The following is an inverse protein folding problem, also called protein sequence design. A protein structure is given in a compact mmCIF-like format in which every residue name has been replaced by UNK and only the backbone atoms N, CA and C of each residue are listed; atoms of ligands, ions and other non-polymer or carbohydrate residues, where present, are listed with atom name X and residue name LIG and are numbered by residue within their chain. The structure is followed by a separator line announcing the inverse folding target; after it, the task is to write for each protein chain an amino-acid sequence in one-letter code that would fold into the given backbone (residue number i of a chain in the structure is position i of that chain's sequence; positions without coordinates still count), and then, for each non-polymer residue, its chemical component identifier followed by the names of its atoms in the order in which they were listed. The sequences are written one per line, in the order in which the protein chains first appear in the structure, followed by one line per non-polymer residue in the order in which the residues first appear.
data_IF_092555191622
#
_entry.id   IF_092555191622
#
_cell.length_a   1.000
_cell.length_b   1.000
_cell.length_c   1.000
_cell.angle_alpha   90.00
_cell.angle_beta   90.00
_cell.angle_gamma   90.00
#
_symmetry.space_group_name_H-M   'P 1'
#
loop_
_entity.id
_entity.type
_entity.pdbx_description
1 polymer ?
#
# COMPACT_ATOMS: atom_id res chain seq x y z
N UNK A 1 24.21 -11.15 11.80
CA UNK A 1 25.01 -9.93 11.47
C UNK A 1 24.31 -9.72 10.08
N UNK A 2 22.84 -8.94 9.78
CA UNK A 2 22.39 -8.69 8.67
C UNK A 2 23.11 -7.79 8.31
N UNK A 3 23.63 -8.26 7.06
CA UNK A 3 24.54 -6.81 5.66
C UNK A 3 23.20 -5.91 6.04
N UNK A 4 23.39 -4.65 7.00
CA UNK A 4 22.69 -3.42 6.70
C UNK A 4 23.08 -2.66 5.27
N UNK A 5 23.88 -3.22 4.39
CA UNK A 5 24.39 -2.53 3.52
C UNK A 5 23.36 -2.08 2.00
N UNK A 6 22.86 -1.12 1.63
CA UNK A 6 21.64 -1.00 0.86
C UNK A 6 22.15 -1.68 -0.64
N UNK A 7 21.53 -2.14 -1.64
CA UNK A 7 22.59 -2.47 -2.45
C UNK A 7 22.80 -1.25 -2.94
N UNK A 8 23.65 -0.86 -4.23
CA UNK A 8 24.29 -0.38 -5.20
C UNK A 8 23.30 1.27 -5.79
N UNK A 9 22.25 -0.43 -6.42
CA UNK A 9 21.68 0.37 -7.53
C UNK A 9 19.92 0.80 -6.28
N UNK A 10 19.71 0.75 -5.20
CA UNK A 10 18.77 1.31 -4.59
C UNK A 10 18.47 2.53 -4.86
N UNK A 11 17.10 2.64 -5.19
CA UNK A 11 16.63 4.08 -5.42
C UNK A 11 16.98 5.01 -4.08
N UNK A 12 17.73 5.96 -4.21
CA UNK A 12 18.14 7.19 -3.43
C UNK A 12 17.06 8.76 -3.75
N UNK A 13 16.42 8.91 -2.43
CA UNK A 13 16.11 10.44 -2.51
C UNK A 13 16.99 11.60 -3.06
N UNK A 14 16.50 12.31 -3.95
CA UNK A 14 17.90 13.37 -4.68
C UNK A 14 17.72 14.74 -3.41
N UNK A 15 16.89 14.91 -2.47
CA UNK A 15 16.95 15.85 -1.61
C UNK A 15 17.91 15.81 -0.54
N UNK A 16 17.94 13.88 0.07
CA UNK A 16 18.49 13.93 1.41
C UNK A 16 19.25 13.24 1.47
N UNK A 17 19.58 12.60 0.06
CA UNK A 17 20.39 11.19 -0.44
C UNK A 17 20.11 9.63 0.76
N UNK A 18 18.87 9.82 1.32
CA UNK A 18 18.74 8.15 2.03
C UNK A 18 18.23 7.49 0.91
N UNK A 19 18.80 6.15 0.83
CA UNK A 19 18.56 5.01 0.45
C UNK A 19 17.01 4.03 0.47
N UNK A 20 16.39 4.13 -0.15
CA UNK A 20 15.53 3.39 0.08
C UNK A 20 14.77 1.96 -0.46
N UNK A 21 14.64 0.99 0.25
CA UNK A 21 14.10 -0.47 -0.64
C UNK A 21 13.31 -0.38 -1.62
N UNK A 22 12.42 0.70 -2.37
CA UNK A 22 11.80 0.53 -3.51
C UNK A 22 11.27 2.26 -4.01
N UNK A 23 11.24 2.43 -5.15
CA UNK A 23 11.14 3.65 -5.61
C UNK A 23 9.65 4.08 -5.27
N UNK A 24 8.83 3.09 -5.08
CA UNK A 24 7.67 4.02 -4.22
C UNK A 24 7.63 4.21 -2.97
N UNK A 25 8.28 3.96 -1.95
CA UNK A 25 8.73 3.88 -0.68
C UNK A 25 9.09 5.86 -0.81
N UNK A 26 10.50 5.80 -1.74
CA UNK A 26 11.31 6.44 -2.28
C UNK A 26 10.13 8.03 -2.61
N UNK A 27 9.02 8.01 -3.23
CA UNK A 27 8.07 8.88 -4.19
C UNK A 27 7.48 9.12 -2.79
N UNK A 28 6.88 8.25 -2.10
CA UNK A 28 6.14 8.04 -0.80
C UNK A 28 6.87 9.44 0.30
N UNK A 29 8.32 9.00 0.94
CA UNK A 29 8.75 9.76 1.32
C UNK A 29 9.22 11.66 0.68
N UNK A 30 9.33 11.44 -0.23
CA UNK A 30 9.17 12.53 -1.04
C UNK A 30 8.46 13.90 -0.74
N UNK A 31 6.87 13.38 -0.95
CA UNK A 31 5.80 13.37 -0.92
C UNK A 31 5.68 14.43 0.65
N UNK A 32 6.19 13.23 1.79
CA UNK A 32 6.01 13.55 3.27
C UNK A 32 6.89 14.25 3.75
N UNK A 33 8.35 14.24 3.26
CA UNK A 33 9.38 15.43 3.89
C UNK A 33 9.67 16.76 2.73
N UNK A 34 9.25 16.36 1.54
CA UNK A 34 9.88 17.60 0.69
C UNK A 34 8.89 18.03 -0.57
N UNK A 35 7.41 17.75 0.25
CA UNK A 35 6.31 18.58 -0.41
C UNK A 35 6.74 20.01 -1.52
N UNK A 36 7.39 20.90 0.04
CA UNK A 36 7.15 22.34 -0.40
C UNK A 36 8.74 22.67 -1.94
N UNK A 37 9.60 21.34 -2.48
CA UNK A 37 10.60 21.31 -3.11
C UNK A 37 9.83 20.68 -4.43
N UNK A 38 9.15 19.51 -4.32
CA UNK A 38 8.63 18.97 -5.53
C UNK A 38 8.46 20.10 -6.70
N UNK A 39 8.89 18.98 -7.73
CA UNK A 39 7.85 19.36 -9.21
C UNK A 39 6.59 18.71 -9.98
N UNK A 40 6.13 19.05 -10.49
CA UNK A 40 4.88 18.52 -11.10
C UNK A 40 4.90 16.96 -11.51
N UNK A 41 6.21 16.61 -11.67
CA UNK A 41 6.08 15.11 -12.38
C UNK A 41 6.31 14.30 -10.97
N UNK A 42 7.08 14.98 -9.94
CA UNK A 42 7.42 14.31 -8.70
C UNK A 42 6.26 14.27 -8.22
N UNK A 43 5.33 15.03 -7.87
CA UNK A 43 4.34 15.04 -7.10
C UNK A 43 3.11 14.08 -8.09
N UNK A 44 3.35 13.69 -9.12
CA UNK A 44 2.14 13.11 -9.76
C UNK A 44 3.24 11.18 -9.47
N UNK A 45 3.98 11.57 -9.55
CA UNK A 45 4.82 10.04 -8.88
C UNK A 45 4.07 9.82 -7.49
N UNK A 46 4.29 10.93 -6.31
CA UNK A 46 3.67 10.52 -5.14
C UNK A 46 2.45 10.60 -5.17
N UNK A 47 1.20 11.21 -5.43
CA UNK A 47 -0.25 10.59 -5.60
C UNK A 47 -0.01 9.17 -6.50
N UNK A 48 0.58 9.20 -7.61
CA UNK A 48 0.37 7.30 -8.14
C UNK A 48 0.47 6.24 -7.03
N UNK A 49 1.94 6.68 -6.52
CA UNK A 49 2.49 5.65 -5.47
C UNK A 49 1.19 5.73 -3.89
N UNK A 50 0.39 7.17 -3.24
CA UNK A 50 -0.47 6.72 -2.57
C UNK A 50 -1.76 5.87 -3.42
N UNK A 51 -2.24 6.33 -4.00
CA UNK A 51 -3.44 5.36 -4.85
C UNK A 51 -2.85 3.70 -4.99
N UNK A 52 -1.86 4.06 -4.99
CA UNK A 52 -2.03 2.28 -5.34
C UNK A 52 -1.30 1.96 -4.10
N UNK A 53 -1.36 2.67 -2.93
CA UNK A 53 -0.99 1.82 -1.91
C UNK A 53 -2.68 1.90 -1.31
N UNK A 54 -3.33 2.76 -1.62
CA UNK A 54 -4.45 2.25 -1.38
C UNK A 54 -5.71 1.48 -1.87
N UNK A 55 -5.31 1.28 -3.31
CA UNK A 55 -6.17 0.05 -3.88
C UNK A 55 -5.48 -1.37 -3.22
N UNK A 56 -4.33 -1.64 -2.86
CA UNK A 56 -4.12 -3.01 -2.66
C UNK A 56 -4.48 -3.03 -0.85
N UNK A 57 -4.49 -2.04 -0.16
CA UNK A 57 -5.24 -1.77 1.03
C UNK A 57 -7.09 -2.53 1.10
N UNK A 58 -7.74 -1.21 -0.02
CA UNK A 58 -8.98 -1.33 -0.68
C UNK A 58 -9.14 -2.73 -1.27
N UNK A 59 -8.60 -3.72 -2.01
CA UNK A 59 -8.79 -4.81 -2.31
C UNK A 59 -8.99 -5.97 -1.17
N UNK A 60 -7.80 -5.42 -0.16
CA UNK A 60 -7.70 -6.77 0.73
C UNK A 60 -9.28 -6.56 2.00
N UNK A 61 -9.41 -5.62 2.21
CA UNK A 61 -10.49 -5.00 2.43
C UNK A 61 -12.04 -5.55 2.05
N UNK A 62 -11.78 -5.18 0.65
CA UNK A 62 -13.22 -6.06 -0.05
C UNK A 62 -13.04 -7.62 0.02
N UNK A 63 -12.02 -8.41 -0.30
CA UNK A 63 -12.35 -9.52 -0.51
C UNK A 63 -12.53 -9.98 1.33
N UNK A 64 -11.81 -9.58 2.15
CA UNK A 64 -12.46 -9.62 3.76
C UNK A 64 -13.86 -9.87 3.67
N UNK A 65 -14.88 -8.82 3.49
CA UNK A 65 -16.06 -8.41 3.74
C UNK A 65 -16.85 -9.34 2.99
N UNK A 66 -16.31 -9.74 1.94
CA UNK A 66 -16.86 -10.57 0.36
C UNK A 66 -16.58 -11.96 1.41
N UNK A 67 -15.76 -12.81 1.96
CA UNK A 67 -15.62 -13.74 2.60
C UNK A 67 -16.78 -13.76 4.40
N UNK A 68 -16.79 -12.26 4.97
CA UNK A 68 -17.38 -12.35 6.35
C UNK A 68 -19.10 -12.36 5.62
N UNK A 69 -19.55 -12.02 4.38
CA UNK A 69 -20.95 -11.69 3.99
C UNK A 69 -21.14 -13.23 3.55
N UNK A 70 -20.10 -13.97 3.12
CA UNK A 70 -20.27 -15.17 2.67
C UNK A 70 -20.56 -16.53 3.33
N UNK A 71 -20.10 -15.85 4.70
CA UNK A 71 -19.93 -17.14 5.75
C UNK A 71 -21.23 -16.64 6.53
N UNK A 72 -21.82 -15.33 6.69
CA UNK A 72 -22.67 -14.79 7.55
C UNK A 72 -23.90 -15.89 6.52
N UNK A 73 -24.21 -15.43 5.66
CA UNK A 73 -25.08 -16.85 4.28
C UNK A 73 -25.47 -17.51 4.53
N UNK A 74 -24.13 -18.41 4.55
CA UNK A 74 -24.19 -19.87 4.51
C UNK A 74 -24.83 -20.10 6.01
N UNK A 75 -23.77 -19.23 7.05
CA UNK A 75 -24.55 -19.31 8.49
C UNK A 75 -26.77 -19.61 8.72
N UNK A 76 -26.77 -18.77 7.91
CA UNK A 76 -28.27 -18.44 7.60
C UNK A 76 -29.41 -19.44 7.05
N UNK A 77 -28.39 -19.77 5.84
CA UNK A 77 -29.13 -20.90 5.34
C UNK A 77 -29.00 -22.45 5.88
N UNK A 78 -27.78 -22.50 6.38
CA UNK A 78 -27.36 -24.10 7.26
C UNK A 78 -28.42 -23.66 8.37
N UNK A 79 -28.99 -22.58 8.93
CA UNK A 79 -29.74 -22.38 10.26
C UNK A 79 -31.44 -22.76 9.87
N UNK A 80 -31.31 -22.12 8.48
CA UNK A 80 -32.88 -22.11 7.55
C UNK A 80 -33.42 -24.01 7.55
N UNK A 81 -31.95 -24.76 7.32
CA UNK A 81 -31.97 -25.93 6.83
C UNK A 81 -32.35 -26.80 7.96
N UNK A 82 -31.86 -26.41 8.83
CA UNK A 82 -31.52 -27.44 10.05
C UNK A 82 -32.75 -27.16 11.53
N UNK A 83 -33.44 -26.27 11.34
CA UNK A 83 -34.11 -25.33 12.08
C UNK A 83 -35.78 -25.01 11.38
N UNK A 84 -35.84 -26.01 9.84
CA UNK A 84 -37.16 -26.57 9.71
C UNK A 84 -37.08 -28.08 9.52
#
# INVERSE_FOLDING_TARGET
MTDDTPPEDAPRCSYCGEPFPSERLRALHRGLEHYDRLDDDERAAYEDAYRAEGEDLRSFRLRALAVLVALYFGFLMLYAVVAV
#
